data_IF_481546540378
#
_entry.id   IF_481546540378
#
_cell.length_a   1.000
_cell.length_b   1.000
_cell.length_c   1.000
_cell.angle_alpha   90.00
_cell.angle_beta   90.00
_cell.angle_gamma   90.00
#
_symmetry.space_group_name_H-M   'P 1'
#
loop_
_entity.id
_entity.type
_entity.pdbx_description
1 polymer ?
#
# COMPACT_ATOMS: atom_id res chain seq x y z
N UNK A 1 14.57 -11.68 1.39
CA UNK A 1 15.83 -12.09 2.43
C UNK A 1 15.41 -12.04 3.84
N UNK A 2 16.19 -12.64 4.49
CA UNK A 2 15.76 -13.38 5.62
C UNK A 2 16.67 -12.70 6.53
N UNK A 3 16.75 -12.56 7.96
CA UNK A 3 17.13 -11.65 9.21
C UNK A 3 16.71 -12.44 10.77
N UNK A 4 17.36 -12.26 11.31
CA UNK A 4 16.10 -12.30 12.91
C UNK A 4 15.96 -10.85 13.84
N UNK A 5 15.19 -11.30 13.85
CA UNK A 5 14.88 -9.31 14.47
C UNK A 5 13.78 -9.80 16.09
N UNK A 6 13.91 -9.05 16.90
CA UNK A 6 13.26 -8.82 17.68
C UNK A 6 11.89 -7.69 17.96
N UNK A 7 10.63 -8.56 18.30
CA UNK A 7 9.44 -7.64 18.05
C UNK A 7 9.73 -6.41 19.27
N UNK A 8 10.02 -5.32 18.70
CA UNK A 8 10.24 -4.02 19.90
C UNK A 8 8.50 -3.39 20.05
N UNK A 9 8.34 -3.12 20.92
CA UNK A 9 7.17 -1.96 21.64
C UNK A 9 7.84 -0.63 21.62
N UNK A 10 7.32 0.83 20.81
CA UNK A 10 7.57 1.45 20.97
C UNK A 10 6.41 2.52 21.37
N UNK A 11 6.60 2.96 22.91
CA UNK A 11 5.47 3.94 23.16
C UNK A 11 4.48 2.71 24.10
N UNK A 12 3.29 3.36 23.59
CA UNK A 12 2.21 2.77 23.98
C UNK A 12 1.35 1.41 23.71
N UNK A 13 1.69 1.12 22.18
CA UNK A 13 0.58 0.16 21.20
C UNK A 13 1.33 -0.12 20.19
N UNK A 14 3.01 1.28 19.92
CA UNK A 14 3.22 1.07 18.36
C UNK A 14 4.37 -0.39 18.42
N UNK A 15 3.89 -0.97 17.59
CA UNK A 15 5.04 -2.55 17.49
C UNK A 15 6.11 -2.59 16.22
N UNK A 16 6.92 -2.88 16.24
CA UNK A 16 7.73 -2.93 14.76
C UNK A 16 8.54 -3.95 15.00
N UNK A 17 9.63 -4.34 13.92
CA UNK A 17 10.90 -5.07 13.62
C UNK A 17 11.76 -4.29 13.28
N UNK A 18 13.16 -3.54 14.03
CA UNK A 18 14.04 -3.18 13.50
C UNK A 18 14.57 -4.08 12.34
N UNK A 19 14.45 -3.20 10.87
CA UNK A 19 15.17 -3.82 9.86
C UNK A 19 16.45 -3.33 9.87
N UNK A 20 17.35 -4.74 9.64
CA UNK A 20 18.55 -4.25 9.94
C UNK A 20 19.46 -3.18 8.01
N UNK A 21 20.09 -2.29 7.82
CA UNK A 21 20.45 -1.35 7.46
C UNK A 21 20.72 -1.92 5.68
N UNK A 22 21.91 -3.40 6.31
CA UNK A 22 22.25 -3.73 5.01
C UNK A 22 21.06 -4.28 4.24
N UNK A 23 20.14 -4.98 5.39
CA UNK A 23 18.64 -6.16 4.53
C UNK A 23 17.93 -4.57 3.56
N UNK A 24 17.81 -3.64 4.09
CA UNK A 24 17.40 -2.65 3.70
C UNK A 24 18.35 -2.20 2.23
N UNK A 25 19.44 -1.93 2.28
CA UNK A 25 20.28 -2.01 1.09
C UNK A 25 20.40 -2.91 0.02
N UNK A 26 20.29 -4.43 0.43
CA UNK A 26 20.40 -5.22 0.03
C UNK A 26 19.12 -5.43 -0.59
N UNK A 27 17.59 -4.54 -0.16
CA UNK A 27 16.55 -4.45 -1.15
C UNK A 27 16.56 -3.24 -2.35
N UNK A 28 17.36 -2.66 -2.22
CA UNK A 28 17.61 -1.64 -3.36
C UNK A 28 16.38 -1.00 -3.70
N UNK A 29 15.45 -0.98 -3.04
CA UNK A 29 14.51 -0.01 -3.30
C UNK A 29 14.19 1.24 -2.54
N UNK A 30 15.06 1.92 -2.18
CA UNK A 30 15.48 3.16 -1.55
C UNK A 30 15.00 3.10 -0.08
N UNK A 31 15.08 4.20 0.03
CA UNK A 31 14.84 4.11 2.21
C UNK A 31 12.70 3.98 2.26
N UNK A 32 12.24 3.47 1.75
CA UNK A 32 11.10 3.58 2.09
C UNK A 32 10.41 2.85 1.12
N UNK A 33 11.06 1.01 0.88
CA UNK A 33 10.38 -0.02 -0.04
C UNK A 33 9.06 -0.64 0.60
N UNK A 34 7.98 -0.60 -0.29
CA UNK A 34 6.87 -1.22 -0.25
C UNK A 34 7.51 -3.14 0.10
N UNK A 35 7.13 -3.64 1.02
CA UNK A 35 7.76 -4.96 1.27
C UNK A 35 6.52 -5.90 1.49
N UNK A 36 6.54 -7.50 1.43
CA UNK A 36 5.97 -8.57 1.67
C UNK A 36 7.08 -9.08 2.91
N UNK A 37 6.65 -8.58 4.01
CA UNK A 37 6.74 -9.51 5.48
C UNK A 37 6.60 -10.48 5.82
N UNK A 38 6.94 -11.63 6.18
CA UNK A 38 6.31 -12.56 6.53
C UNK A 38 7.35 -13.60 7.85
N UNK A 39 6.28 -13.58 8.67
CA UNK A 39 6.62 -13.91 10.16
C UNK A 39 5.79 -15.44 10.27
N UNK A 40 6.69 -16.27 11.22
CA UNK A 40 6.33 -17.70 11.27
C UNK A 40 5.20 -18.31 10.11
N UNK A 41 5.26 -17.78 9.22
CA UNK A 41 4.61 -18.62 7.80
C UNK A 41 3.23 -17.43 7.76
N UNK A 42 3.06 -16.60 8.45
CA UNK A 42 2.17 -15.05 8.37
C UNK A 42 3.23 -14.19 7.06
N UNK A 43 2.06 -13.87 6.14
CA UNK A 43 2.58 -12.82 5.31
C UNK A 43 1.87 -12.11 5.10
N UNK A 44 2.48 -10.72 5.19
CA UNK A 44 1.26 -9.49 4.91
C UNK A 44 2.27 -8.63 4.28
N UNK A 45 1.87 -7.51 4.06
CA UNK A 45 1.91 -6.22 3.11
C UNK A 45 2.24 -5.05 3.84
N UNK A 46 3.26 -4.70 4.00
CA UNK A 46 3.92 -3.53 4.54
C UNK A 46 5.03 -2.74 4.14
N UNK A 47 5.55 -1.62 4.62
CA UNK A 47 6.16 -0.94 4.16
C UNK A 47 7.77 -0.46 5.36
N UNK A 48 8.61 -0.53 4.97
CA UNK A 48 10.00 -0.49 5.68
C UNK A 48 10.11 1.16 5.76
N UNK A 49 9.98 1.80 7.19
CA UNK A 49 10.02 2.87 7.19
C UNK A 49 11.18 3.64 7.77
N UNK A 50 11.82 4.54 7.89
CA UNK A 50 13.18 5.15 8.50
C UNK A 50 12.09 5.93 9.56
N UNK A 51 12.22 5.53 11.07
CA UNK A 51 12.33 6.42 12.54
C UNK A 51 13.77 6.33 13.32
N UNK A 52 13.72 7.64 13.44
CA UNK A 52 14.75 8.14 14.78
C UNK A 52 16.36 6.97 14.16
N UNK A 53 16.79 6.98 13.09
CA UNK A 53 18.01 6.29 12.28
C UNK A 53 17.69 5.03 12.00
N UNK A 54 16.56 4.12 12.40
CA UNK A 54 16.43 2.86 12.30
C UNK A 54 15.68 2.98 11.02
N UNK A 55 15.76 1.57 10.72
CA UNK A 55 14.61 1.31 9.75
C UNK A 55 13.36 -0.01 10.61
N UNK A 56 12.28 0.12 10.43
CA UNK A 56 11.17 -0.31 11.03
C UNK A 56 9.84 -1.02 10.25
N UNK A 57 9.55 -2.15 9.79
CA UNK A 57 8.60 -2.79 9.64
C UNK A 57 7.51 -2.73 10.95
N UNK A 58 6.43 -1.92 10.65
CA UNK A 58 4.97 -2.19 11.60
C UNK A 58 4.69 -3.30 11.53
N UNK A 59 3.97 -3.72 12.86
CA UNK A 59 3.55 -5.30 13.41
C UNK A 59 2.31 -4.64 14.21
N UNK A 60 1.33 -4.89 13.57
CA UNK A 60 -0.46 -3.98 14.07
C UNK A 60 -0.73 -5.00 14.67
N UNK A 61 -1.67 -5.23 15.95
CA UNK A 61 -2.11 -5.64 16.89
C UNK A 61 -2.90 -7.34 15.94
N UNK A 62 -3.50 -6.79 14.98
CA UNK A 62 -4.15 -8.15 13.52
C UNK A 62 -3.20 -8.91 13.36
N UNK A 63 -1.96 -8.44 12.91
CA UNK A 63 -0.76 -9.34 12.30
C UNK A 63 -0.36 -9.72 13.71
N UNK A 64 0.08 -9.35 14.74
CA UNK A 64 0.52 -10.11 15.89
C UNK A 64 -0.51 -11.49 16.26
N UNK A 65 -1.32 -10.87 16.32
CA UNK A 65 -2.87 -11.88 16.81
C UNK A 65 -2.34 -13.25 15.81
N UNK A 66 -2.32 -12.56 14.05
CA UNK A 66 -2.42 -13.76 13.14
C UNK A 66 -1.55 -14.79 12.66
N UNK A 67 -0.04 -14.46 12.93
CA UNK A 67 1.40 -14.04 13.40
C UNK A 67 1.32 -15.53 14.74
N UNK A 68 0.53 -14.88 15.56
CA UNK A 68 0.76 -15.81 17.21
C UNK A 68 2.20 -15.38 17.78
N UNK A 69 2.45 -13.96 17.23
CA UNK A 69 3.54 -13.36 18.06
C UNK A 69 3.40 -12.06 19.38
N UNK A 70 4.15 -11.83 20.04
CA UNK A 70 4.04 -10.92 21.11
C UNK A 70 4.98 -9.67 21.05
N UNK A 71 5.16 -8.59 21.53
CA UNK A 71 6.34 -8.06 21.76
C UNK A 71 7.05 -8.58 22.58
N UNK A 72 8.62 -8.46 22.40
CA UNK A 72 9.43 -9.57 22.95
C UNK A 72 9.98 -10.69 22.52
N UNK A 73 9.13 -11.05 21.56
CA UNK A 73 9.73 -12.76 20.53
C UNK A 73 10.69 -12.58 19.97
N UNK A 74 11.51 -13.51 20.14
CA UNK A 74 12.21 -13.34 18.32
C UNK A 74 11.94 -14.16 17.39
N UNK A 75 12.30 -13.80 16.38
CA UNK A 75 11.50 -14.36 14.73
C UNK A 75 12.31 -14.02 13.82
N UNK A 76 12.34 -15.55 13.08
CA UNK A 76 13.00 -14.92 11.47
C UNK A 76 12.02 -14.15 10.95
N UNK A 77 11.90 -13.37 10.16
CA UNK A 77 11.59 -12.30 9.46
C UNK A 77 11.94 -12.64 7.84
N UNK A 78 11.63 -12.89 7.03
CA UNK A 78 11.29 -13.01 5.61
C UNK A 78 10.91 -11.48 4.84
N UNK A 79 11.91 -10.76 4.02
CA UNK A 79 11.40 -9.38 3.66
C UNK A 79 11.37 -9.63 2.19
N UNK A 80 10.35 -9.44 1.18
CA UNK A 80 10.87 -9.35 -0.21
C UNK A 80 9.94 -8.30 -0.89
N UNK A 81 11.07 -7.63 -1.92
CA UNK A 81 10.33 -6.19 -2.14
C UNK A 81 8.68 -6.66 -2.72
N UNK A 82 8.13 -5.73 -2.05
CA UNK A 82 6.57 -6.04 -3.16
C UNK A 82 6.85 -5.16 -4.28
N UNK A 83 6.85 -5.87 -5.21
CA UNK A 83 7.15 -5.16 -6.55
C UNK A 83 6.07 -5.35 -7.17
N UNK A 84 4.97 -5.84 -6.24
CA UNK A 84 3.64 -6.04 -7.03
C UNK A 84 2.77 -4.97 -7.80
N UNK A 85 2.72 -4.67 -8.95
CA UNK A 85 1.86 -3.40 -8.94
C UNK A 85 0.14 -3.66 -8.31
N UNK A 86 0.06 -2.47 -7.43
CA UNK A 86 -0.78 -2.87 -7.12
C UNK A 86 -1.76 -2.27 -7.53
N UNK A 87 -2.54 -3.08 -8.20
CA UNK A 87 -3.46 -3.59 -9.64
C UNK A 87 -4.84 -2.59 -8.97
N UNK A 88 -5.03 -1.26 -9.00
CA UNK A 88 -6.15 -0.85 -9.06
C UNK A 88 -7.52 -1.33 -9.67
N UNK A 89 -8.11 -2.55 -9.01
CA UNK A 89 -9.48 -2.89 -10.00
C UNK A 89 -10.21 -1.71 -10.17
N UNK A 90 -10.36 -1.09 -11.89
CA UNK A 90 -10.90 -0.04 -11.91
C UNK A 90 -12.42 -1.09 -12.53
N UNK A 91 -13.78 -0.57 -12.01
CA UNK A 91 -15.30 -0.80 -12.27
C UNK A 91 -15.37 -0.49 -13.36
N UNK A 92 -16.10 -1.62 -13.97
CA UNK A 92 -16.58 -1.41 -15.60
C UNK A 92 -16.88 -0.01 -16.04
N UNK A 93 -17.79 0.62 -15.41
CA UNK A 93 -18.69 1.80 -15.71
C UNK A 93 -17.71 2.73 -15.59
N UNK A 94 -16.47 2.95 -14.86
CA UNK A 94 -15.88 4.01 -14.45
C UNK A 94 -14.75 3.62 -16.03
N UNK A 95 -14.38 2.21 -16.05
CA UNK A 95 -13.88 2.02 -17.24
C UNK A 95 -14.35 2.66 -18.34
N UNK A 96 -15.73 2.22 -18.47
CA UNK A 96 -15.94 2.48 -20.16
C UNK A 96 -16.12 4.08 -20.05
N UNK A 97 -16.42 4.80 -19.12
CA UNK A 97 -16.54 6.40 -19.13
C UNK A 97 -14.83 6.79 -19.36
N UNK A 98 -14.41 6.12 -18.69
CA UNK A 98 -13.00 7.21 -19.19
C UNK A 98 -12.42 6.44 -20.79
N UNK A 99 -12.72 5.32 -21.00
CA UNK A 99 -12.66 5.12 -22.22
C UNK A 99 -13.24 6.07 -23.36
N UNK A 100 -14.35 6.51 -23.40
CA UNK A 100 -15.43 7.53 -23.78
C UNK A 100 -14.61 8.70 -24.12
N UNK A 101 -13.57 9.22 -23.31
CA UNK A 101 -12.46 10.39 -23.55
C UNK A 101 -11.41 10.08 -23.32
N UNK A 102 -10.56 9.62 -24.21
CA UNK A 102 -9.25 9.63 -24.33
C UNK A 102 -8.18 10.27 -23.64
N UNK A 103 -8.42 11.75 -23.44
CA UNK A 103 -7.58 12.62 -22.92
C UNK A 103 -7.78 12.05 -21.32
N UNK A 104 -8.79 11.74 -20.65
CA UNK A 104 -9.00 11.58 -19.40
C UNK A 104 -8.80 9.87 -18.91
N UNK A 105 -8.53 9.40 -19.77
CA UNK A 105 -8.03 7.86 -19.94
C UNK A 105 -6.16 7.95 -19.89
N UNK A 106 -5.88 8.80 -20.98
CA UNK A 106 -4.44 9.15 -20.71
C UNK A 106 -3.83 9.78 -19.65
N UNK A 107 -4.64 10.90 -19.02
CA UNK A 107 -4.29 11.25 -17.74
C UNK A 107 -4.58 10.46 -16.69
N UNK A 108 -5.53 9.40 -16.53
CA UNK A 108 -5.75 8.11 -15.47
C UNK A 108 -5.06 7.27 -15.95
N UNK A 109 -4.04 7.08 -16.95
CA UNK A 109 -3.07 5.87 -17.09
C UNK A 109 -1.95 6.83 -16.38
N UNK A 110 -1.51 7.80 -16.49
CA UNK A 110 -0.67 8.17 -16.10
C UNK A 110 -0.17 8.80 -14.95
N UNK A 111 -1.65 8.58 -14.30
CA UNK A 111 -1.44 8.61 -12.22
C UNK A 111 -0.85 7.57 -11.73
N UNK A 112 0.13 7.85 -10.32
CA UNK A 112 0.19 7.22 -9.49
C UNK A 112 -0.89 6.36 -8.97
N UNK A 113 -0.86 5.07 -8.66
CA UNK A 113 -1.60 3.94 -7.85
C UNK A 113 -2.27 4.46 -6.91
N UNK A 114 -1.72 5.52 -6.28
CA UNK A 114 -2.37 6.19 -5.04
C UNK A 114 -3.84 7.12 -5.69
N UNK A 115 -3.40 7.73 -6.60
CA UNK A 115 -4.34 8.78 -7.24
C UNK A 115 -5.35 7.72 -7.88
N UNK A 116 -5.08 6.66 -8.43
CA UNK A 116 -5.98 5.89 -9.39
C UNK A 116 -6.69 5.51 -8.73
N UNK A 117 -6.36 4.89 -6.98
CA UNK A 117 -7.04 4.01 -6.17
C UNK A 117 -8.28 4.84 -4.97
N UNK A 118 -7.58 6.35 -5.67
CA UNK A 118 -8.62 7.60 -4.57
C UNK A 118 -10.21 7.84 -6.01
N UNK A 119 -9.69 7.56 -7.43
CA UNK A 119 -10.93 7.89 -7.90
C UNK A 119 -11.73 6.49 -8.06
N UNK A 120 -11.02 5.01 -7.91
CA UNK A 120 -12.13 4.07 -7.81
C UNK A 120 -12.55 4.07 -5.80
N UNK A 121 -11.82 4.63 -5.26
CA UNK A 121 -12.50 4.45 -3.84
C UNK A 121 -14.08 5.53 -3.38
N UNK A 122 -13.69 6.64 -4.81
CA UNK A 122 -14.99 7.45 -5.14
C UNK A 122 -16.03 7.27 -5.30
N UNK A 123 -16.08 6.39 -6.28
CA UNK A 123 -16.64 5.80 -7.54
C UNK A 123 -17.47 4.55 -6.86
N UNK A 124 -16.85 3.07 -5.98
CA UNK A 124 -17.19 2.39 -5.09
C UNK A 124 -18.12 2.46 -3.50
N UNK A 125 -17.25 3.75 -3.62
CA UNK A 125 -17.89 4.15 -1.82
C UNK A 125 -18.92 5.00 -2.01
N UNK A 126 -20.14 4.73 -3.17
CA UNK A 126 -21.13 5.53 -3.20
C UNK A 126 -22.47 4.22 -2.92
N UNK A 127 -23.29 4.91 -2.06
CA UNK A 127 -24.10 3.74 -1.82
C UNK A 127 -25.57 3.85 -2.68
N UNK A 128 -25.65 4.51 -3.84
CA UNK A 128 -27.03 4.98 -4.84
C UNK A 128 -26.29 5.17 -6.42
N UNK A 129 -26.81 4.34 -7.25
CA UNK A 129 -26.25 4.67 -8.73
C UNK A 129 -26.08 6.11 -9.38
N UNK A 130 -26.97 6.97 -8.61
CA UNK A 130 -27.16 7.90 -8.83
C UNK A 130 -25.73 8.84 -8.73
N UNK A 131 -25.65 8.79 -7.33
CA UNK A 131 -24.64 9.47 -6.49
C UNK A 131 -23.04 9.01 -7.15
N UNK A 132 -22.86 7.37 -7.16
CA UNK A 132 -21.81 6.75 -8.61
C UNK A 132 -21.44 7.31 -9.78
N UNK A 133 -22.66 7.92 -10.54
CA UNK A 133 -22.93 8.46 -11.95
C UNK A 133 -22.06 10.14 -11.85
N UNK A 134 -22.71 10.22 -10.81
CA UNK A 134 -22.19 11.49 -10.72
C UNK A 134 -20.62 11.80 -10.53
N UNK A 135 -20.31 10.69 -9.74
CA UNK A 135 -18.68 10.72 -9.26
C UNK A 135 -17.99 10.33 -10.17
N UNK A 136 -18.21 9.50 -11.17
CA UNK A 136 -17.52 8.80 -12.68
C UNK A 136 -17.83 10.27 -13.28
N UNK A 137 -18.53 10.72 -13.50
CA UNK A 137 -18.72 12.18 -14.52
C UNK A 137 -17.73 13.31 -13.95
N UNK A 138 -17.74 13.76 -12.48
CA UNK A 138 -16.79 14.58 -11.79
C UNK A 138 -15.26 13.99 -11.99
N UNK A 139 -14.82 12.70 -12.31
CA UNK A 139 -13.72 12.32 -12.41
C UNK A 139 -13.43 12.48 -13.62
N UNK A 140 -14.10 12.01 -14.48
CA UNK A 140 -13.73 12.09 -16.04
C UNK A 140 -13.49 13.29 -16.49
N UNK A 141 -14.36 14.69 -15.94
CA UNK A 141 -13.77 15.71 -16.60
C UNK A 141 -12.58 16.51 -15.78
N UNK A 142 -12.13 16.18 -14.58
CA UNK A 142 -11.31 16.66 -13.91
C UNK A 142 -10.30 15.87 -14.78
N UNK A 143 -9.80 14.76 -14.92
CA UNK A 143 -9.23 14.05 -15.70
C UNK A 143 -8.83 13.91 -17.17
N UNK A 144 -9.88 14.55 -18.09
CA UNK A 144 -9.88 15.59 -19.29
C UNK A 144 -8.99 16.83 -19.03
N UNK A 145 -8.98 17.55 -18.28
CA UNK A 145 -8.27 18.37 -18.27
C UNK A 145 -7.14 18.67 -17.71
N UNK A 146 -6.53 17.05 -17.61
CA UNK A 146 -5.17 16.53 -17.18
C UNK A 146 -4.66 16.98 -15.64
N UNK A 147 -6.16 17.35 -14.56
CA UNK A 147 -5.77 17.29 -13.48
C UNK A 147 -5.79 15.81 -12.50
N UNK A 148 -5.35 16.00 -11.86
CA UNK A 148 -5.16 14.65 -11.08
C UNK A 148 -6.27 14.58 -10.03
N UNK A 149 -6.72 15.65 -9.27
CA UNK A 149 -7.91 15.56 -8.98
C UNK A 149 -8.52 17.06 -8.67
#
# INVERSE_FOLDING_TARGET
>A
MKFQAVIELHGKTATGIVVPDDVVEGLGAGKRPPVRATIRGYAYETTIAPMGGRFLIPVSADVRAAAGVAAGDEVEVEVVVDAAPRQVEVPDDLASALDAVPAARQTFDGLSVSLRKYHVTQVTGAKTDETRQRRIEKAVATLAEGRAR
#
